data_IF_944304086728
#
_entry.id   IF_944304086728
#
_cell.length_a   1.000
_cell.length_b   1.000
_cell.length_c   1.000
_cell.angle_alpha   90.00
_cell.angle_beta   90.00
_cell.angle_gamma   90.00
#
_symmetry.space_group_name_H-M   'P 1'
#
loop_
_entity.id
_entity.type
_entity.pdbx_description
1 polymer ?
#
# COMPACT_ATOMS: atom_id res chain seq x y z
N UNK A 1 -20.48 -5.95 -1.12
CA UNK A 1 -19.57 -5.61 0.09
C UNK A 1 -20.15 -5.48 1.38
N UNK A 2 -19.16 -6.21 2.29
CA UNK A 2 -20.02 -6.43 3.59
C UNK A 2 -19.74 -5.16 4.50
N UNK A 3 -20.71 -3.91 4.09
CA UNK A 3 -20.94 -3.35 5.43
C UNK A 3 -20.39 -3.79 6.79
N UNK A 4 -19.38 -3.92 7.20
CA UNK A 4 -19.19 -4.50 8.66
C UNK A 4 -19.50 -3.50 9.95
N UNK A 5 -20.66 -3.48 9.75
CA UNK A 5 -21.02 -3.35 11.10
C UNK A 5 -20.82 -4.81 12.07
N UNK A 6 -19.36 -4.93 12.44
CA UNK A 6 -18.96 -6.26 13.21
C UNK A 6 -18.07 -6.19 14.09
N UNK A 7 -17.93 -7.18 15.00
CA UNK A 7 -17.04 -7.64 15.99
C UNK A 7 -15.50 -7.21 15.48
N UNK A 8 -14.95 -6.15 16.45
CA UNK A 8 -13.39 -5.93 15.63
C UNK A 8 -12.79 -6.77 15.71
N UNK A 9 -12.84 -8.17 16.42
CA UNK A 9 -12.14 -9.28 16.34
C UNK A 9 -12.15 -10.61 15.22
N UNK A 10 -13.70 -10.22 14.42
CA UNK A 10 -14.09 -10.82 13.30
C UNK A 10 -13.18 -9.71 12.02
N UNK A 11 -13.12 -8.71 12.35
CA UNK A 11 -12.50 -7.74 11.28
C UNK A 11 -11.11 -7.94 11.44
N UNK A 12 -10.33 -8.28 12.35
CA UNK A 12 -8.92 -8.82 12.53
C UNK A 12 -8.78 -10.17 11.90
N UNK A 13 -9.50 -10.78 12.27
CA UNK A 13 -9.41 -12.74 11.42
C UNK A 13 -9.86 -12.37 10.09
N UNK A 14 -10.79 -11.91 9.39
CA UNK A 14 -10.52 -11.61 8.04
C UNK A 14 -9.86 -10.91 7.55
N UNK A 15 -8.49 -9.87 8.11
CA UNK A 15 -7.40 -9.33 7.55
C UNK A 15 -6.24 -10.25 7.82
N UNK A 16 -6.07 -10.93 8.81
CA UNK A 16 -4.71 -11.47 9.14
C UNK A 16 -5.04 -13.44 8.93
N UNK A 17 -6.13 -13.96 8.26
CA UNK A 17 -6.04 -15.20 7.73
C UNK A 17 -5.87 -15.28 6.05
N UNK A 18 -5.28 -15.85 5.44
CA UNK A 18 -4.93 -16.20 3.92
C UNK A 18 -5.63 -17.59 3.58
N UNK A 19 -5.89 -17.67 2.86
CA UNK A 19 -6.33 -18.91 1.72
C UNK A 19 -5.21 -19.64 1.04
N UNK A 20 -4.88 -20.74 0.27
CA UNK A 20 -4.49 -20.98 -0.50
C UNK A 20 -3.80 -20.36 -1.73
N UNK A 21 -4.80 -20.00 -2.36
CA UNK A 21 -5.02 -18.46 -3.35
C UNK A 21 -4.72 -17.37 -3.33
N UNK A 22 -4.99 -16.83 -1.99
CA UNK A 22 -4.44 -15.66 -1.17
C UNK A 22 -2.84 -15.33 -1.17
N UNK A 23 -2.25 -16.52 -0.52
CA UNK A 23 -0.51 -16.67 -0.43
C UNK A 23 0.20 -17.11 -1.55
N UNK A 24 -0.37 -18.03 -2.78
CA UNK A 24 -0.25 -18.17 -3.94
C UNK A 24 0.23 -16.87 -4.76
N UNK A 25 -0.95 -15.89 -4.49
CA UNK A 25 -1.07 -14.43 -4.97
C UNK A 25 -0.22 -13.27 -4.75
N UNK A 26 0.10 -13.34 -3.26
CA UNK A 26 1.03 -12.63 -2.03
C UNK A 26 2.37 -13.04 -2.55
N UNK A 27 2.20 -14.35 -2.77
CA UNK A 27 4.01 -14.52 -2.75
C UNK A 27 4.27 -14.61 -4.60
N UNK A 28 3.45 -14.46 -5.30
CA UNK A 28 3.66 -14.51 -6.92
C UNK A 28 4.14 -15.28 -7.70
N UNK A 29 3.45 -16.71 -7.12
CA UNK A 29 4.02 -18.08 -7.46
C UNK A 29 2.32 -18.85 -7.81
N UNK A 30 2.86 -20.21 -8.61
CA UNK A 30 1.89 -20.64 -9.02
C UNK A 30 1.21 -21.69 -7.65
N UNK A 31 -0.17 -22.02 -7.59
CA UNK A 31 -0.68 -22.98 -6.68
C UNK A 31 -0.01 -24.30 -5.83
N UNK A 32 0.34 -24.59 -7.04
CA UNK A 32 1.09 -25.87 -7.12
C UNK A 32 2.68 -26.07 -6.32
N UNK A 33 3.36 -24.50 -6.36
CA UNK A 33 4.24 -23.81 -5.57
C UNK A 33 4.16 -23.73 -4.40
N UNK A 34 2.81 -23.65 -3.93
CA UNK A 34 2.79 -23.51 -2.48
C UNK A 34 2.23 -24.65 -1.93
N UNK A 35 1.98 -26.25 -2.38
CA UNK A 35 1.82 -27.18 -2.31
C UNK A 35 2.99 -27.82 -1.68
N UNK A 36 4.18 -27.28 -2.71
CA UNK A 36 5.24 -28.12 -2.62
C UNK A 36 6.61 -27.43 -1.12
N UNK A 37 5.86 -25.97 -1.32
CA UNK A 37 6.64 -25.22 -0.01
C UNK A 37 6.03 -25.58 1.60
N UNK A 38 4.43 -26.25 1.39
CA UNK A 38 3.82 -26.92 2.78
C UNK A 38 4.38 -28.31 2.77
N UNK A 39 4.83 -29.54 1.36
CA UNK A 39 5.42 -30.21 1.79
C UNK A 39 6.91 -30.24 2.64
N UNK A 40 7.62 -28.90 2.42
CA UNK A 40 8.97 -29.14 2.44
C UNK A 40 8.48 -28.38 4.00
N UNK A 41 7.97 -28.42 4.29
CA UNK A 41 8.01 -27.76 5.70
C UNK A 41 8.83 -26.04 5.63
N UNK A 42 8.51 -25.72 4.69
CA UNK A 42 8.82 -23.97 4.52
C UNK A 42 7.70 -23.01 4.92
N UNK A 43 6.50 -23.49 4.63
CA UNK A 43 5.29 -22.47 4.99
C UNK A 43 4.23 -23.25 5.56
N UNK A 44 3.88 -23.45 6.99
CA UNK A 44 2.81 -24.25 7.85
C UNK A 44 1.77 -23.79 8.16
N UNK A 45 0.54 -23.88 7.55
CA UNK A 45 -0.93 -23.90 7.53
C UNK A 45 -1.45 -24.45 9.02
N UNK A 46 -2.58 -23.13 9.25
CA UNK A 46 -2.92 -23.16 10.47
C UNK A 46 -4.10 -24.49 10.58
N UNK A 47 -4.42 -24.78 9.72
CA UNK A 47 -5.48 -25.54 9.22
C UNK A 47 -5.61 -26.09 7.53
N UNK A 48 -5.37 -27.41 7.59
CA UNK A 48 -5.24 -28.09 6.22
C UNK A 48 -6.77 -28.72 6.09
N UNK A 49 -7.41 -28.68 5.15
CA UNK A 49 -8.70 -29.74 4.60
C UNK A 49 -8.50 -30.29 3.07
N UNK A 50 -9.52 -30.88 2.60
CA UNK A 50 -9.37 -31.60 0.92
C UNK A 50 -9.53 -30.27 -0.04
N UNK A 51 -10.15 -29.44 0.69
CA UNK A 51 -10.43 -27.58 -0.37
C UNK A 51 -9.08 -26.78 -0.14
N UNK A 52 -8.45 -27.08 0.18
CA UNK A 52 -6.86 -25.83 0.40
C UNK A 52 -6.91 -25.98 1.94
N UNK A 53 -5.94 -24.93 1.94
CA UNK A 53 -5.32 -24.79 3.49
C UNK A 53 -5.08 -23.41 4.13
N UNK A 54 -5.15 -22.98 5.25
CA UNK A 54 -5.75 -21.86 5.65
C UNK A 54 -4.11 -21.45 6.30
N UNK A 55 -3.92 -19.93 6.35
CA UNK A 55 -2.45 -19.49 6.92
C UNK A 55 -2.84 -18.64 7.21
N UNK A 56 -1.61 -18.23 8.43
CA UNK A 56 -1.51 -16.51 8.79
C UNK A 56 -0.95 -15.80 8.02
N UNK A 57 -1.24 -14.62 8.08
CA UNK A 57 -0.66 -13.38 6.81
C UNK A 57 0.70 -13.12 7.94
N UNK A 58 1.21 -13.31 9.43
CA UNK A 58 2.27 -12.99 9.81
C UNK A 58 2.98 -14.17 9.43
N UNK A 59 2.94 -15.51 9.74
CA UNK A 59 3.60 -16.60 9.17
C UNK A 59 3.97 -16.52 7.73
N UNK A 60 3.26 -16.11 6.78
CA UNK A 60 3.36 -15.74 5.29
C UNK A 60 4.21 -14.61 5.22
N UNK A 61 4.26 -13.66 5.85
CA UNK A 61 4.83 -12.86 5.87
C UNK A 61 6.47 -12.78 6.72
N UNK A 62 6.54 -13.93 7.65
CA UNK A 62 7.47 -14.28 7.88
C UNK A 62 8.69 -14.65 6.94
N UNK A 63 7.88 -15.79 6.65
CA UNK A 63 8.61 -16.39 5.20
C UNK A 63 8.89 -15.69 4.25
N UNK A 64 8.31 -15.03 3.71
CA UNK A 64 8.59 -13.30 2.52
C UNK A 64 9.93 -12.47 3.10
N UNK A 65 10.02 -12.85 4.48
CA UNK A 65 11.29 -11.84 5.00
C UNK A 65 12.41 -12.66 4.74
N UNK A 66 12.21 -14.02 5.23
CA UNK A 66 13.14 -15.09 5.49
C UNK A 66 14.21 -15.18 4.11
N UNK A 67 13.20 -15.00 3.25
CA UNK A 67 12.93 -14.99 1.47
C UNK A 67 14.02 -14.07 0.90
N UNK A 68 13.53 -12.77 1.78
CA UNK A 68 14.21 -11.72 1.11
C UNK A 68 12.58 -11.10 -0.13
N UNK A 69 11.86 -11.66 0.14
CA UNK A 69 10.56 -11.47 -0.60
C UNK A 69 9.79 -10.18 -0.24
N UNK A 70 9.80 -9.43 1.31
CA UNK A 70 9.45 -8.25 2.07
C UNK A 70 10.14 -7.08 0.99
N UNK A 71 9.52 -6.19 0.51
CA UNK A 71 9.89 -5.21 0.00
C UNK A 71 10.85 -4.08 0.87
N UNK A 72 11.82 -4.81 1.00
CA UNK A 72 12.55 -3.27 1.83
C UNK A 72 12.86 -2.33 0.90
N UNK A 73 12.29 -1.38 1.28
CA UNK A 73 12.46 -0.18 0.50
C UNK A 73 13.73 0.55 0.22
N UNK A 74 14.67 -0.08 -0.48
CA UNK A 74 16.00 0.26 -1.37
C UNK A 74 15.50 1.52 -2.15
N UNK A 75 16.43 2.18 -2.33
CA UNK A 75 16.47 3.02 -4.01
C UNK A 75 15.20 1.90 -4.85
N UNK A 76 14.45 2.06 -5.46
CA UNK A 76 13.78 1.11 -6.69
C UNK A 76 14.88 1.66 -7.74
N UNK A 77 15.37 0.43 -8.34
CA UNK A 77 16.42 0.39 -9.62
C UNK A 77 15.31 0.77 -10.82
N UNK A 78 15.80 1.76 -11.86
CA UNK A 78 14.65 1.99 -12.95
C UNK A 78 15.25 0.62 -13.61
N UNK A 79 13.73 0.08 -14.84
CA UNK A 79 14.15 -1.23 -14.85
C UNK A 79 14.77 -1.39 -16.23
N UNK A 80 15.22 -1.80 -16.90
CA UNK A 80 16.16 -1.84 -17.93
C UNK A 80 15.37 -1.71 -19.39
N UNK A 81 13.67 -1.73 -19.66
CA UNK A 81 12.96 -1.46 -20.29
C UNK A 81 11.53 -0.19 -19.52
N UNK A 82 11.75 0.64 -19.71
CA UNK A 82 10.63 1.68 -19.09
C UNK A 82 9.92 2.60 -20.53
N UNK A 83 8.91 2.57 -20.94
CA UNK A 83 8.40 2.98 -21.82
C UNK A 83 7.80 4.54 -20.95
N UNK A 84 8.60 5.78 -21.23
CA UNK A 84 8.19 6.97 -20.30
C UNK A 84 6.86 7.76 -21.09
N UNK A 85 5.70 6.86 -21.92
CA UNK A 85 4.75 7.68 -22.53
C UNK A 85 3.61 6.97 -21.97
N UNK A 86 2.35 7.09 -21.13
CA UNK A 86 1.18 6.94 -21.01
C UNK A 86 0.48 6.53 -21.81
N UNK A 87 0.67 6.80 -23.78
CA UNK A 87 -0.11 6.42 -24.33
C UNK A 87 0.19 4.83 -24.94
N UNK A 88 -1.84 4.44 -25.20
CA UNK A 88 -1.58 2.91 -25.47
C UNK A 88 -1.14 2.24 -26.48
N UNK A 89 -1.15 3.37 -28.10
CA UNK A 89 -0.41 3.02 -28.78
C UNK A 89 1.31 2.73 -28.72
N UNK A 90 1.57 4.11 -28.27
CA UNK A 90 2.99 3.77 -27.87
C UNK A 90 3.86 2.89 -26.75
N UNK A 91 2.73 2.18 -26.17
CA UNK A 91 3.16 1.47 -24.89
C UNK A 91 3.36 -0.11 -26.00
N UNK A 92 2.28 -0.33 -26.85
CA UNK A 92 2.21 -1.58 -27.82
C UNK A 92 3.41 -1.27 -28.86
N UNK A 93 3.81 -0.19 -29.32
CA UNK A 93 4.90 0.03 -30.31
C UNK A 93 6.30 -0.61 -29.27
N UNK A 94 6.32 0.46 -28.43
CA UNK A 94 7.28 0.04 -27.58
C UNK A 94 7.62 -1.50 -26.97
N UNK A 95 6.89 -2.11 -26.39
CA UNK A 95 6.36 -3.59 -26.59
C UNK A 95 7.21 -4.13 -27.65
N UNK A 96 6.16 -3.79 -29.19
CA UNK A 96 6.96 -4.46 -29.98
C UNK A 96 8.38 -4.58 -30.43
N UNK A 97 9.03 -3.63 -30.46
CA UNK A 97 10.23 -3.43 -30.25
C UNK A 97 11.12 -4.01 -29.53
N UNK A 98 10.78 -4.39 -28.22
CA UNK A 98 11.80 -4.49 -27.09
C UNK A 98 11.78 -5.79 -26.34
N UNK A 99 10.19 -6.71 -26.73
CA UNK A 99 9.87 -7.63 -26.02
C UNK A 99 11.07 -8.91 -26.65
N UNK A 100 11.59 -9.05 -27.33
CA UNK A 100 12.55 -9.79 -27.79
C UNK A 100 14.16 -9.70 -27.36
N UNK A 101 14.18 -8.69 -26.43
CA UNK A 101 15.52 -8.09 -26.31
C UNK A 101 15.76 -8.76 -24.25
N UNK A 102 14.12 -9.19 -24.03
CA UNK A 102 13.74 -9.93 -22.50
C UNK A 102 14.53 -11.84 -23.29
N UNK A 103 14.40 -12.29 -21.77
CA UNK A 103 14.66 -13.08 -21.67
C UNK A 103 13.38 -14.31 -22.01
N UNK A 104 13.45 -15.70 -21.46
CA UNK A 104 12.41 -16.06 -21.28
C UNK A 104 11.41 -15.21 -20.39
N UNK A 105 10.00 -14.73 -21.00
CA UNK A 105 9.10 -14.24 -20.06
C UNK A 105 8.44 -15.14 -19.01
N UNK A 106 8.53 -15.11 -18.12
CA UNK A 106 7.78 -15.58 -16.54
C UNK A 106 6.59 -14.98 -16.23
N UNK A 107 6.39 -14.00 -15.96
CA UNK A 107 5.86 -13.22 -15.27
C UNK A 107 5.40 -11.81 -15.77
N UNK A 108 4.08 -11.76 -15.48
CA UNK A 108 3.13 -10.41 -16.10
C UNK A 108 2.10 -9.94 -14.72
N UNK A 109 2.54 -8.69 -14.74
CA UNK A 109 1.51 -8.20 -13.74
C UNK A 109 1.13 -6.49 -14.45
N UNK A 110 -0.43 -7.22 -14.08
CA UNK A 110 -0.59 -5.45 -14.52
C UNK A 110 -1.88 -5.12 -13.59
N UNK A 111 -2.49 -3.40 -13.43
CA UNK A 111 -2.85 -2.89 -12.47
C UNK A 111 -3.50 -2.13 -12.90
N UNK A 112 -4.97 -1.77 -12.64
CA UNK A 112 -5.56 -0.84 -12.87
C UNK A 112 -5.22 0.69 -11.90
N UNK A 113 -5.32 0.29 -10.25
CA UNK A 113 -4.78 1.46 -9.42
C UNK A 113 -3.27 1.45 -9.25
N UNK A 114 -2.89 2.38 -9.60
CA UNK A 114 -1.23 2.56 -9.74
C UNK A 114 -0.94 1.82 -8.13
N UNK A 115 -1.73 2.43 -7.03
CA UNK A 115 -1.27 2.34 -5.33
C UNK A 115 -0.93 0.61 -5.64
N UNK A 116 -1.38 -0.32 -6.43
CA UNK A 116 -1.40 -1.77 -6.62
C UNK A 116 0.21 -2.04 -6.90
N UNK A 117 0.18 -1.35 -8.14
CA UNK A 117 1.46 -1.39 -8.08
C UNK A 117 2.98 -1.36 -7.23
N UNK A 118 2.60 0.60 -6.68
CA UNK A 118 3.50 0.85 -5.76
C UNK A 118 3.89 -0.17 -4.52
N UNK A 119 2.59 -0.62 -3.92
CA UNK A 119 2.67 -1.68 -2.73
C UNK A 119 3.55 -2.75 -3.03
N UNK A 120 3.70 -2.94 -4.13
CA UNK A 120 4.22 -4.42 -4.66
C UNK A 120 5.84 -4.40 -5.55
N UNK A 121 6.68 -2.68 -4.95
CA UNK A 121 7.52 -2.28 -5.05
C UNK A 121 7.55 -1.61 -6.99
N UNK A 122 7.20 -1.50 -8.13
CA UNK A 122 6.82 -0.60 -8.99
C UNK A 122 6.49 0.51 -9.07
N UNK A 123 7.67 1.31 -8.48
CA UNK A 123 7.66 2.64 -9.22
C UNK A 123 9.68 3.26 -8.79
N UNK A 124 9.42 4.53 -9.66
CA UNK A 124 10.79 4.94 -9.49
C UNK A 124 10.66 6.35 -8.91
N UNK A 125 11.14 6.85 -8.21
CA UNK A 125 11.17 8.79 -8.14
C UNK A 125 11.68 9.18 -8.75
N UNK A 126 10.52 10.14 -9.08
CA UNK A 126 10.72 11.29 -10.55
C UNK A 126 11.24 12.53 -9.55
N UNK A 127 13.22 12.17 -9.68
CA UNK A 127 14.00 14.03 -9.08
C UNK A 127 13.71 14.95 -9.33
N UNK A 128 13.31 15.10 -10.62
CA UNK A 128 12.65 15.69 -11.58
C UNK A 128 11.44 16.75 -11.15
N UNK A 129 10.61 15.81 -10.64
CA UNK A 129 9.49 16.44 -9.59
C UNK A 129 9.61 16.39 -8.19
N UNK A 130 10.31 17.10 -7.62
CA UNK A 130 10.09 16.90 -5.80
C UNK A 130 9.52 18.66 -5.79
N UNK A 131 9.46 18.36 -4.51
CA UNK A 131 8.21 18.97 -3.90
C UNK A 131 8.73 19.34 -2.40
N UNK A 132 9.83 20.32 -1.97
CA UNK A 132 10.84 19.83 -0.94
C UNK A 132 11.66 18.85 -0.51
N UNK A 133 11.00 18.02 0.07
CA UNK A 133 11.90 16.69 0.52
C UNK A 133 10.54 15.53 -0.25
N UNK A 134 9.76 15.78 -0.84
CA UNK A 134 8.31 14.86 -1.38
C UNK A 134 9.02 14.57 -3.16
N UNK A 135 9.09 13.36 -3.29
CA UNK A 135 9.38 13.09 -5.22
C UNK A 135 8.35 12.64 -5.53
N UNK A 136 7.26 13.12 -6.63
CA UNK A 136 6.86 12.07 -7.21
C UNK A 136 7.32 10.99 -7.53
N UNK A 137 6.69 10.04 -8.27
CA UNK A 137 6.67 8.70 -8.88
C UNK A 137 6.12 8.74 -10.18
N UNK A 138 6.86 7.95 -10.60
CA UNK A 138 6.72 6.98 -11.80
C UNK A 138 5.88 5.85 -11.74
N UNK A 139 4.64 5.13 -11.90
CA UNK A 139 3.94 4.00 -11.81
C UNK A 139 3.81 3.46 -12.72
N UNK A 140 4.28 2.59 -13.39
CA UNK A 140 3.49 1.26 -14.52
C UNK A 140 2.17 0.63 -14.08
N UNK A 141 1.33 0.99 -15.18
CA UNK A 141 0.23 -0.23 -15.27
C UNK A 141 0.42 -2.00 -15.19
N UNK A 142 1.34 -1.82 -16.62
CA UNK A 142 1.79 -2.94 -16.80
C UNK A 142 3.42 -3.42 -16.80
N UNK A 143 3.84 -4.33 -15.79
CA UNK A 143 5.28 -4.94 -15.65
C UNK A 143 5.22 -6.21 -16.41
N UNK A 144 6.23 -6.94 -17.12
CA UNK A 144 6.83 -7.79 -17.54
C UNK A 144 7.89 -8.54 -17.50
N UNK A 145 8.25 -9.23 -17.12
CA UNK A 145 9.35 -10.57 -15.85
C UNK A 145 10.16 -11.13 -16.66
N UNK A 146 11.18 -11.44 -16.87
CA UNK A 146 11.68 -12.16 -17.41
C UNK A 146 12.44 -13.20 -16.32
N UNK A 147 13.05 -14.55 -17.12
CA UNK A 147 13.87 -15.36 -16.21
C UNK A 147 15.11 -14.69 -15.46
N UNK A 148 15.58 -13.20 -15.92
CA UNK A 148 16.78 -13.29 -15.25
C UNK A 148 16.69 -11.95 -14.26
N UNK A 149 15.39 -11.86 -14.02
CA UNK A 149 14.58 -10.67 -12.98
C UNK A 149 14.70 -9.48 -13.63
N UNK A 150 14.95 -9.07 -15.51
CA UNK A 150 14.89 -7.88 -16.01
C UNK A 150 13.66 -7.79 -15.69
N UNK A 151 12.88 -6.46 -16.35
CA UNK A 151 11.56 -5.47 -16.42
C UNK A 151 11.50 -4.58 -17.19
N UNK A 152 10.42 -4.98 -17.82
CA UNK A 152 10.18 -4.26 -18.93
C UNK A 152 8.61 -3.04 -18.27
N UNK A 153 8.10 -1.62 -18.22
CA UNK A 153 7.34 -1.01 -17.94
C UNK A 153 6.75 -0.86 -18.53
N UNK A 154 5.31 -0.89 -18.68
CA UNK A 154 4.08 -0.25 -19.82
C UNK A 154 3.17 0.32 -19.31
N UNK A 155 3.23 1.91 -18.45
CA UNK A 155 2.48 2.71 -18.11
C UNK A 155 1.03 2.70 -18.97
N UNK A 156 0.93 2.86 -20.22
CA UNK A 156 -0.21 2.77 -20.75
C UNK A 156 -1.24 1.36 -21.54
N UNK A 157 -0.91 0.21 -20.20
CA UNK A 157 -1.34 -0.71 -20.53
C UNK A 157 -1.90 -1.31 -19.23
N UNK A 158 -3.46 -0.73 -19.12
CA UNK A 158 -3.84 -0.66 -17.74
C UNK A 158 -5.03 -2.51 -18.03
N UNK A 159 -5.78 -3.01 -16.62
CA UNK A 159 -6.77 -3.60 -16.97
C UNK A 159 -8.03 -3.24 -16.15
N UNK A 160 -9.16 -4.10 -16.21
CA UNK A 160 -10.39 -3.81 -15.20
C UNK A 160 -11.37 -2.63 -15.92
N UNK A 161 -11.02 -1.78 -16.89
CA UNK A 161 -11.04 -0.48 -17.29
C UNK A 161 -12.66 -0.91 -18.28
N UNK A 162 -13.64 -0.75 -17.92
CA UNK A 162 -14.96 -1.04 -19.24
C UNK A 162 -15.58 0.29 -19.86
N UNK A 163 -14.61 1.13 -20.51
CA UNK A 163 -15.05 1.92 -21.41
C UNK A 163 -14.73 1.37 -22.64
N UNK A 164 -13.87 1.70 -23.01
CA UNK A 164 -13.17 0.81 -24.14
C UNK A 164 -12.38 -0.17 -24.20
N UNK A 165 -11.97 -0.46 -22.96
CA UNK A 165 -11.35 -1.78 -22.65
C UNK A 165 -9.68 -1.92 -22.68
N UNK A 166 -9.18 -2.89 -22.02
CA UNK A 166 -7.54 -2.74 -21.84
C UNK A 166 -7.50 -3.54 -23.28
N UNK A 167 -7.64 -3.06 -24.29
CA UNK A 167 -7.07 -3.40 -25.60
C UNK A 167 -5.34 -3.63 -25.77
N UNK A 168 -4.90 -2.10 -25.03
CA UNK A 168 -2.92 -2.60 -25.79
C UNK A 168 -2.68 -3.79 -24.20
N UNK A 169 -3.14 -3.98 -23.34
CA UNK A 169 -3.04 -5.09 -22.15
C UNK A 169 -3.16 -6.37 -23.10
N UNK A 170 -4.15 -6.64 -23.66
CA UNK A 170 -4.71 -7.97 -24.50
C UNK A 170 -3.59 -8.05 -25.19
N UNK A 171 -3.28 -6.78 -26.14
CA UNK A 171 -2.18 -6.87 -27.31
C UNK A 171 -0.79 -7.48 -27.24
N UNK A 172 -0.38 -6.57 -26.01
CA UNK A 172 0.88 -7.12 -25.39
C UNK A 172 1.19 -8.54 -24.84
N UNK A 173 -0.04 -8.93 -24.24
CA UNK A 173 -0.53 -10.34 -23.89
C UNK A 173 -0.09 -11.30 -25.29
N UNK A 174 -0.87 -11.10 -25.94
CA UNK A 174 -0.91 -11.78 -27.35
C UNK A 174 0.29 -12.00 -27.97
N UNK A 175 1.28 -10.90 -27.81
CA UNK A 175 2.29 -10.73 -28.51
C UNK A 175 3.46 -11.94 -27.41
N UNK A 176 3.40 -11.48 -26.25
CA UNK A 176 3.96 -13.09 -25.58
C UNK A 176 3.79 -14.23 -25.26
N UNK A 177 2.22 -14.73 -25.84
CA UNK A 177 1.87 -16.09 -26.46
C UNK A 177 1.13 -16.47 -25.33
N UNK A 178 0.32 -15.50 -24.57
CA UNK A 178 -0.34 -15.83 -23.41
C UNK A 178 -2.36 -16.63 -24.29
N UNK A 179 -2.65 -17.29 -24.04
CA UNK A 179 -3.45 -18.25 -24.62
C UNK A 179 -4.91 -16.63 -24.58
N UNK A 180 -5.72 -17.20 -25.36
CA UNK A 180 -6.61 -16.17 -25.72
C UNK A 180 -7.73 -16.20 -24.09
N UNK A 181 -8.15 -17.27 -23.91
CA UNK A 181 -8.95 -17.35 -22.98
C UNK A 181 -8.72 -16.53 -21.73
N UNK A 182 -7.00 -16.69 -21.67
CA UNK A 182 -6.20 -16.06 -20.17
C UNK A 182 -6.56 -14.58 -20.09
N UNK A 183 -5.95 -14.32 -21.51
CA UNK A 183 -5.76 -12.72 -21.43
C UNK A 183 -7.37 -11.98 -21.43
N UNK A 184 -8.66 -12.65 -21.83
CA UNK A 184 -9.82 -12.20 -21.54
C UNK A 184 -10.04 -10.98 -20.03
N UNK A 185 -9.03 -12.07 -18.85
CA UNK A 185 -9.01 -11.47 -17.76
C UNK A 185 -8.76 -10.41 -17.44
N UNK A 186 -7.79 -9.87 -18.18
CA UNK A 186 -7.99 -8.03 -18.27
C UNK A 186 -8.74 -7.24 -18.49
N UNK A 187 -10.05 -7.33 -18.88
CA UNK A 187 -11.16 -7.08 -18.79
C UNK A 187 -12.09 -6.72 -17.91
N UNK A 188 -12.29 -7.78 -16.88
CA UNK A 188 -12.57 -8.27 -15.66
C UNK A 188 -12.05 -7.30 -14.32
N UNK A 189 -11.22 -7.65 -14.62
CA UNK A 189 -10.30 -7.94 -13.23
C UNK A 189 -9.64 -6.52 -13.07
N UNK A 190 -9.31 -5.64 -12.13
CA UNK A 190 -8.53 -4.92 -11.69
C UNK A 190 -6.63 -4.88 -11.08
N UNK A 191 -7.05 -6.24 -10.86
CA UNK A 191 -5.43 -6.56 -10.82
C UNK A 191 -5.56 -8.08 -11.39
N UNK A 192 -4.37 -8.12 -12.46
CA UNK A 192 -4.15 -9.26 -13.09
C UNK A 192 -2.65 -9.74 -13.12
N UNK A 193 -2.29 -11.31 -12.72
CA UNK A 193 -1.21 -11.37 -12.97
C UNK A 193 -0.60 -12.93 -13.43
N UNK A 194 0.01 -12.52 -14.71
CA UNK A 194 -0.03 -14.43 -15.36
C UNK A 194 1.53 -14.44 -14.63
N UNK A 195 1.66 -15.63 -14.46
CA UNK A 195 2.70 -16.44 -13.92
C UNK A 195 3.04 -17.70 -14.81
N UNK A 196 4.03 -18.31 -15.55
CA UNK A 196 4.30 -19.72 -15.91
C UNK A 196 4.92 -20.43 -15.00
N UNK A 197 3.78 -21.87 -14.86
CA UNK A 197 4.43 -22.68 -14.23
C UNK A 197 5.45 -23.52 -14.50
N UNK A 198 5.38 -24.95 -13.83
CA UNK A 198 7.11 -25.54 -14.12
C UNK A 198 6.76 -26.18 -15.27
N UNK A 199 5.82 -26.67 -15.85
CA UNK A 199 5.67 -27.01 -17.58
C UNK A 199 5.48 -25.85 -18.75
N UNK A 200 5.86 -24.54 -18.21
CA UNK A 200 6.00 -23.25 -19.12
C UNK A 200 4.41 -22.91 -19.60
N UNK A 201 3.37 -23.64 -19.12
CA UNK A 201 2.11 -22.83 -19.31
C UNK A 201 1.91 -21.85 -18.10
N UNK A 202 1.28 -20.91 -19.14
CA UNK A 202 0.42 -19.46 -18.52
C UNK A 202 -0.79 -19.97 -17.65
N UNK A 203 -0.63 -19.34 -15.86
CA UNK A 203 -1.85 -19.94 -15.28
C UNK A 203 -1.70 -17.98 -14.95
N UNK A 204 -3.05 -17.58 -14.34
CA UNK A 204 -3.64 -16.26 -14.33
C UNK A 204 -3.89 -16.30 -12.79
N UNK A 205 -3.47 -15.46 -12.03
CA UNK A 205 -4.05 -14.84 -10.63
C UNK A 205 -4.49 -13.82 -10.84
N UNK A 206 -6.00 -13.38 -10.42
CA UNK A 206 -6.47 -12.12 -10.65
C UNK A 206 -7.54 -12.17 -9.19
N UNK A 207 -7.12 -10.97 -8.70
CA UNK A 207 -8.26 -10.39 -7.87
C UNK A 207 -9.40 -9.17 -7.59
N UNK A 208 -9.51 -8.81 -6.51
CA UNK A 208 -9.89 -7.26 -6.47
C UNK A 208 -8.41 -6.29 -6.11
N UNK A 209 -9.03 -4.93 -6.51
CA UNK A 209 -8.15 -4.14 -6.20
C UNK A 209 -8.04 -4.19 -4.50
N UNK A 210 -7.51 -3.58 -3.36
CA UNK A 210 -8.02 -3.37 -2.19
C UNK A 210 -7.74 -1.77 -2.39
N UNK A 211 -7.95 -1.03 -3.20
CA UNK A 211 -8.13 0.96 -3.62
C UNK A 211 -9.07 0.72 -4.50
N UNK A 212 -9.57 -0.08 -5.47
CA UNK A 212 -10.92 0.22 -6.56
C UNK A 212 -12.09 0.67 -5.26
N UNK A 213 -12.15 1.74 -4.96
CA UNK A 213 -13.20 2.57 -4.81
C UNK A 213 -14.29 3.02 -5.79
N UNK A 214 -14.20 2.74 -7.36
CA UNK A 214 -15.42 2.71 -7.84
C UNK A 214 -16.72 2.59 -7.96
N UNK A 215 -16.81 1.46 -6.32
CA UNK A 215 -18.37 0.86 -5.98
C UNK A 215 -18.41 1.61 -4.32
N UNK A 216 -17.71 2.06 -4.39
CA UNK A 216 -18.16 2.93 -3.14
C UNK A 216 -19.17 4.03 -2.87
N UNK A 217 -20.31 3.61 -3.70
CA UNK A 217 -21.81 4.70 -3.74
C UNK A 217 -22.27 5.11 -2.76
N UNK A 218 -21.54 4.82 -1.56
CA UNK A 218 -22.96 4.97 -0.20
C UNK A 218 -22.57 5.98 0.80
N UNK A 219 -21.43 6.09 0.41
CA UNK A 219 -20.48 7.64 1.73
C UNK A 219 -20.07 8.48 0.89
N UNK A 220 -21.02 9.46 0.87
CA UNK A 220 -20.05 11.27 0.73
C UNK A 220 -18.93 11.14 0.93
N UNK A 221 -18.86 11.09 2.20
CA UNK A 221 -17.51 11.21 3.13
C UNK A 221 -16.24 10.27 2.69
N UNK A 222 -16.24 8.94 2.14
CA UNK A 222 -15.36 8.22 1.98
C UNK A 222 -15.05 8.37 -0.09
N UNK A 223 -16.13 9.26 -0.19
CA UNK A 223 -15.40 9.74 -1.84
C UNK A 223 -14.59 10.69 -1.64
N UNK A 224 -14.62 11.58 -0.61
CA UNK A 224 -14.20 13.12 -0.59
C UNK A 224 -12.45 12.17 0.26
N UNK A 225 -12.76 10.87 0.72
CA UNK A 225 -11.42 11.26 1.46
C UNK A 225 -10.25 10.59 0.23
N UNK A 226 -9.52 11.04 -0.07
CA UNK A 226 -8.09 11.53 -1.11
C UNK A 226 -6.67 11.40 -0.46
N UNK A 227 -5.68 10.81 -0.78
CA UNK A 227 -4.87 11.05 -0.79
C UNK A 227 -3.91 10.61 -1.70
N UNK A 228 -2.44 11.13 -2.02
CA UNK A 228 -1.37 11.28 -2.80
C UNK A 228 -0.08 10.80 -2.37
N UNK A 229 0.39 10.18 -3.58
CA UNK A 229 1.55 9.04 -2.63
C UNK A 229 3.24 9.82 -3.40
N UNK A 230 3.55 9.92 -2.67
CA UNK A 230 5.10 10.40 -2.96
C UNK A 230 6.32 9.27 -2.19
N UNK A 231 7.49 9.59 -2.86
CA UNK A 231 8.73 9.27 -2.22
C UNK A 231 9.53 10.31 -1.34
N UNK A 232 9.48 9.72 0.20
CA UNK A 232 10.31 10.85 1.58
C UNK A 232 11.21 10.12 2.07
N UNK A 233 12.25 10.54 2.02
CA UNK A 233 13.26 10.16 2.80
C UNK A 233 13.40 8.61 3.17
N UNK A 234 13.45 7.88 1.62
CA UNK A 234 13.68 6.35 1.55
C UNK A 234 12.43 5.78 1.69
N UNK A 235 10.89 5.83 1.68
CA UNK A 235 10.14 5.44 2.08
C UNK A 235 8.80 5.82 0.46
N UNK A 236 8.02 4.81 0.51
CA UNK A 236 6.74 5.40 0.08
C UNK A 236 5.71 5.68 1.10
N UNK A 237 5.23 7.20 0.73
CA UNK A 237 4.44 7.59 1.79
C UNK A 237 3.02 7.76 1.06
N UNK A 238 2.24 7.96 1.99
CA UNK A 238 0.67 8.59 1.38
C UNK A 238 0.51 9.65 2.28
N UNK A 239 -0.02 10.88 1.29
CA UNK A 239 -0.01 12.31 2.20
C UNK A 239 -1.83 11.98 2.09
N UNK A 240 -2.42 12.77 3.40
CA UNK A 240 -3.70 12.53 2.60
C UNK A 240 -3.89 14.31 2.26
N UNK A 241 -5.09 14.42 1.26
CA UNK A 241 -4.94 14.99 0.29
C UNK A 241 -5.89 16.28 0.98
N UNK A 242 -5.38 17.51 1.28
CA UNK A 242 -5.90 18.68 2.09
C UNK A 242 -6.87 19.74 1.28
N UNK A 243 -6.74 19.18 0.06
CA UNK A 243 -7.70 20.35 -1.10
C UNK A 243 -8.86 20.26 -0.83
N UNK A 244 -9.80 18.86 -0.59
CA UNK A 244 -10.61 18.05 -0.06
C UNK A 244 -10.95 18.28 1.50
N UNK A 245 -11.71 19.56 1.33
CA UNK A 245 -12.18 19.86 3.02
C UNK A 245 -12.87 19.02 3.98
N UNK A 246 -13.06 18.11 3.10
CA UNK A 246 -13.87 16.93 3.67
C UNK A 246 -13.75 15.60 3.88
N UNK A 247 -11.98 15.47 3.63
CA UNK A 247 -10.79 14.26 3.70
C UNK A 247 -10.63 14.41 5.08
N UNK A 248 -11.66 13.60 6.42
CA UNK A 248 -11.43 13.14 7.55
C UNK A 248 -10.33 12.07 7.22
N UNK A 249 -9.44 12.49 8.55
CA UNK A 249 -8.16 11.24 9.05
C UNK A 249 -8.85 10.08 8.86
N UNK A 250 -9.98 9.68 9.87
CA UNK A 250 -10.51 8.73 9.85
C UNK A 250 -10.58 7.70 7.81
N UNK A 251 -11.53 8.51 7.55
CA UNK A 251 -11.85 7.73 5.91
C UNK A 251 -10.88 7.82 5.37
N UNK A 252 -9.49 8.34 5.48
CA UNK A 252 -8.08 8.12 4.76
C UNK A 252 -7.54 6.59 5.06
N UNK A 253 -7.66 6.83 6.51
CA UNK A 253 -7.17 5.24 7.27
C UNK A 253 -8.15 4.36 6.60
N UNK A 254 -8.99 4.55 6.97
CA UNK A 254 -10.09 3.26 6.68
C UNK A 254 -9.91 2.92 5.50
N UNK A 255 -10.00 4.02 3.87
CA UNK A 255 -9.75 3.88 2.78
C UNK A 255 -8.78 3.60 2.25
N UNK A 256 -7.62 3.76 2.46
CA UNK A 256 -6.25 3.13 2.54
C UNK A 256 -5.39 2.19 3.66
N UNK A 257 -6.32 1.51 4.41
CA UNK A 257 -5.57 0.53 5.39
C UNK A 257 -4.80 -0.54 4.96
N UNK A 258 -4.99 -0.76 3.96
CA UNK A 258 -4.20 -1.83 2.90
C UNK A 258 -2.99 -1.15 2.74
N UNK A 259 -2.71 -0.10 2.54
CA UNK A 259 -1.55 0.25 2.55
C UNK A 259 -0.23 1.01 3.70
N UNK A 260 -0.97 0.20 5.05
CA UNK A 260 -0.32 0.03 5.75
C UNK A 260 -1.18 -0.88 6.83
N UNK A 261 -0.76 -2.09 6.07
CA UNK A 261 -1.43 -3.40 6.81
C UNK A 261 -1.08 -3.45 8.13
N UNK A 262 0.56 -3.82 8.61
CA UNK A 262 1.17 -3.32 9.64
C UNK A 262 1.69 -2.52 10.09
N UNK A 263 0.82 -1.61 10.73
CA UNK A 263 1.70 -0.40 11.94
C UNK A 263 2.15 -0.62 13.07
N UNK A 264 3.28 -0.07 13.05
CA UNK A 264 4.52 -0.84 14.07
C UNK A 264 4.99 0.83 14.94
N UNK A 265 4.56 2.14 14.05
CA UNK A 265 5.28 3.40 14.35
C UNK A 265 4.23 4.55 14.70
N UNK A 266 3.81 5.57 15.74
CA UNK A 266 3.09 6.66 15.14
C UNK A 266 4.02 7.53 15.94
N UNK A 267 4.41 8.80 14.96
CA UNK A 267 4.92 10.09 15.50
C UNK A 267 3.48 11.07 15.54
N UNK A 268 3.47 11.81 16.67
CA UNK A 268 2.62 12.45 16.56
C UNK A 268 3.04 14.40 17.03
N UNK A 269 2.76 15.06 16.65
CA UNK A 269 3.42 16.38 16.83
C UNK A 269 2.52 17.21 17.01
N UNK A 270 2.30 18.45 18.25
CA UNK A 270 1.95 18.71 18.93
C UNK A 270 1.51 20.39 18.19
N UNK A 271 2.36 20.89 17.12
CA UNK A 271 2.11 21.63 16.28
C UNK A 271 2.67 21.88 15.18
N UNK A 272 2.04 22.40 13.63
CA UNK A 272 2.08 22.36 12.50
C UNK A 272 3.69 22.65 12.42
N UNK A 273 4.43 23.78 13.09
CA UNK A 273 5.71 23.89 12.86
C UNK A 273 6.69 22.75 13.64
N UNK A 274 6.02 22.13 14.71
CA UNK A 274 7.05 20.74 14.47
C UNK A 274 6.92 20.00 13.40
N UNK A 275 5.94 19.70 13.29
CA UNK A 275 6.09 19.14 12.24
C UNK A 275 6.70 19.33 10.77
N UNK A 276 6.72 20.56 10.41
CA UNK A 276 7.44 21.44 9.16
C UNK A 276 9.16 21.14 9.46
N UNK A 277 9.44 21.70 10.99
CA UNK A 277 10.96 21.08 10.95
C UNK A 277 11.50 19.86 11.15
N UNK A 278 10.42 18.80 10.96
CA UNK A 278 11.08 17.24 10.83
C UNK A 278 10.45 16.61 9.62
N UNK A 279 10.49 17.64 8.70
CA UNK A 279 10.13 16.96 7.12
C UNK A 279 8.54 16.91 7.28
N UNK A 280 7.40 16.87 7.70
CA UNK A 280 6.50 16.17 7.60
C UNK A 280 5.21 17.37 7.20
N UNK A 281 5.82 18.16 5.82
CA UNK A 281 4.61 19.03 5.37
C UNK A 281 4.66 18.45 3.83
N UNK A 282 3.68 19.43 2.77
CA UNK A 282 3.50 19.29 1.61
C UNK A 282 3.52 21.09 0.86
N UNK A 283 5.15 21.37 0.91
CA UNK A 283 5.07 22.57 0.10
C UNK A 283 4.28 22.70 -1.14
N UNK A 284 3.50 22.60 -1.94
CA UNK A 284 2.43 22.43 -3.14
C UNK A 284 1.48 22.33 -2.14
N UNK A 285 1.10 22.61 -1.32
CA UNK A 285 -0.49 22.43 -0.07
C UNK A 285 -0.63 23.94 0.42
N UNK A 286 -0.09 25.19 -0.36
CA UNK A 286 -0.41 26.54 0.58
C UNK A 286 -1.80 27.30 0.94
N UNK A 287 -2.84 26.37 0.28
CA UNK A 287 -4.00 27.16 0.57
C UNK A 287 -4.63 27.41 2.14
N UNK A 288 -4.32 28.25 2.39
CA UNK A 288 -4.92 28.83 3.79
C UNK A 288 -4.25 28.86 5.05
N UNK A 289 -4.80 28.64 5.99
CA UNK A 289 -3.93 29.11 7.28
C UNK A 289 -3.35 27.69 7.67
N UNK A 290 -3.44 26.48 7.03
CA UNK A 290 -2.46 25.28 7.18
C UNK A 290 -1.23 25.29 6.13
N UNK A 291 -0.05 25.08 6.66
CA UNK A 291 0.89 25.01 6.76
C UNK A 291 1.20 23.86 5.48
N UNK A 292 0.03 23.24 5.03
CA UNK A 292 0.67 21.97 4.51
C UNK A 292 1.09 20.81 5.42
N UNK A 293 1.17 21.36 6.78
CA UNK A 293 2.10 20.13 7.97
C UNK A 293 1.25 18.86 8.16
N UNK A 294 1.81 17.85 8.46
CA UNK A 294 0.70 16.45 8.79
C UNK A 294 1.44 16.02 10.11
N UNK A 295 0.23 16.28 11.06
CA UNK A 295 1.02 15.89 12.52
C UNK A 295 0.50 14.89 13.48
N UNK A 296 0.30 13.79 12.04
CA UNK A 296 0.43 12.41 12.81
C UNK A 296 0.91 11.18 11.67
N UNK A 297 1.65 10.58 11.87
CA UNK A 297 2.66 9.97 10.67
C UNK A 297 2.57 8.49 11.23
N UNK A 298 1.92 7.69 10.43
CA UNK A 298 1.91 6.20 10.80
C UNK A 298 2.80 5.77 10.06
N UNK A 299 4.24 4.30 10.70
CA UNK A 299 4.84 3.90 10.08
C UNK A 299 4.47 2.49 10.09
N UNK A 300 4.33 1.61 8.65
CA UNK A 300 4.23 0.13 8.43
C UNK A 300 5.46 -0.64 8.41
N UNK A 301 5.71 -1.82 9.15
CA UNK A 301 6.67 -2.84 9.02
C UNK A 301 7.44 -2.38 7.76
N UNK A 302 6.94 -2.73 6.99
CA UNK A 302 7.43 -2.41 5.68
C UNK A 302 8.36 -1.40 5.02
N UNK A 303 7.88 -0.43 6.31
CA UNK A 303 8.57 1.28 6.08
C UNK A 303 7.82 1.92 5.45
N UNK A 304 6.57 2.15 4.82
CA UNK A 304 5.44 2.90 4.45
C UNK A 304 5.28 3.51 5.47
N UNK A 305 4.64 5.05 4.90
CA UNK A 305 3.78 5.61 5.83
C UNK A 305 2.84 6.47 5.49
N UNK A 306 2.04 6.70 6.34
CA UNK A 306 0.58 7.07 5.74
C UNK A 306 0.46 8.46 7.09
N UNK A 307 0.43 9.82 5.86
CA UNK A 307 0.17 11.02 6.66
C UNK A 307 -1.17 11.60 6.90
N UNK A 308 -1.46 11.99 7.46
CA UNK A 308 -2.79 12.26 8.31
C UNK A 308 -2.27 14.00 8.87
N UNK A 309 -3.47 14.89 8.80
CA UNK A 309 -3.74 15.65 9.46
C UNK A 309 -5.18 16.00 10.72
N UNK A 310 -4.80 15.71 11.88
CA UNK A 310 -6.50 15.42 12.93
C UNK A 310 -6.12 16.72 13.41
N UNK A 311 -7.27 16.53 13.88
CA UNK A 311 -7.12 18.00 15.11
C UNK A 311 -6.42 17.68 15.85
N UNK A 312 -4.91 18.13 16.52
CA UNK A 312 -4.71 17.75 18.05
C UNK A 312 -4.88 19.29 19.22
N UNK A 313 -5.36 18.80 20.06
CA UNK A 313 -5.15 19.69 21.36
C UNK A 313 -4.30 19.69 22.25
N UNK A 314 -3.60 20.85 22.23
CA UNK A 314 -2.15 20.58 22.50
C UNK A 314 -2.36 20.43 24.76
N UNK A 315 -3.10 20.59 25.09
CA UNK A 315 -3.49 20.36 26.87
C UNK A 315 -4.46 19.59 26.70
N UNK A 316 -4.35 18.88 26.41
CA UNK A 316 -5.02 17.46 26.12
C UNK A 316 -4.42 16.11 26.28
N UNK A 317 -4.48 14.59 26.96
CA UNK A 317 -3.99 13.60 26.62
C UNK A 317 -4.29 12.94 25.63
N UNK A 318 -3.58 12.13 24.91
CA UNK A 318 -4.34 11.12 24.07
C UNK A 318 -5.40 10.45 23.99
N UNK A 319 -6.07 9.65 25.29
CA UNK A 319 -6.63 9.22 25.75
C UNK A 319 -8.21 10.20 25.61
N UNK A 320 -8.09 11.38 25.94
CA UNK A 320 -9.01 12.84 25.76
C UNK A 320 -9.20 13.35 24.70
N UNK A 321 -9.07 12.72 23.69
CA UNK A 321 -8.70 13.21 22.30
C UNK A 321 -9.36 11.67 21.43
N UNK A 322 -10.98 11.94 21.18
CA UNK A 322 -11.55 10.56 21.36
C UNK A 322 -11.19 10.58 19.30
N UNK A 323 -11.21 11.55 18.57
CA UNK A 323 -10.55 11.27 16.86
C UNK A 323 -9.15 10.69 16.89
N UNK A 324 -8.46 10.69 17.73
CA UNK A 324 -6.71 9.98 17.92
C UNK A 324 -6.76 8.62 18.45
N UNK A 325 -7.68 8.89 19.27
CA UNK A 325 -7.57 7.64 20.07
C UNK A 325 -8.23 6.59 18.99
N UNK A 326 -9.02 6.93 18.16
CA UNK A 326 -9.95 6.01 17.40
C UNK A 326 -8.70 5.50 16.44
N UNK A 327 -8.33 6.59 15.82
CA UNK A 327 -7.14 6.57 15.06
C UNK A 327 -6.41 5.11 15.21
N UNK A 328 -5.22 5.66 16.32
CA UNK A 328 -4.45 5.05 17.14
C UNK A 328 -4.73 3.39 17.30
N UNK A 329 -6.06 3.18 18.01
CA UNK A 329 -6.68 1.75 18.38
C UNK A 329 -7.20 0.86 17.04
N UNK A 330 -7.48 1.60 15.89
CA UNK A 330 -7.71 1.00 14.82
C UNK A 330 -6.78 0.78 14.35
N UNK A 331 -5.05 1.23 14.11
CA UNK A 331 -3.71 0.85 14.17
C UNK A 331 -3.50 -0.22 15.18
N UNK A 332 -4.21 -0.80 16.17
CA UNK A 332 -3.33 -1.68 16.72
C UNK A 332 -2.63 -0.96 17.70
N UNK A 333 -2.71 0.28 18.26
CA UNK A 333 -1.63 0.80 19.23
C UNK A 333 -2.76 0.84 20.55
N UNK A 334 -2.12 -0.14 21.56
CA UNK A 334 -2.79 0.17 22.98
C UNK A 334 -3.02 1.67 23.51
N UNK A 335 -3.47 2.38 23.41
CA UNK A 335 -3.98 3.48 24.37
C UNK A 335 -4.95 3.40 25.11
N UNK A 336 -3.78 3.09 26.09
CA UNK A 336 -4.64 2.15 27.66
C UNK A 336 -5.55 3.79 28.40
N UNK A 337 -6.23 3.02 29.11
CA UNK A 337 -7.14 3.93 30.43
C UNK A 337 -6.04 4.35 31.29
N UNK A 338 -6.28 5.80 31.36
CA UNK A 338 -5.71 7.14 32.15
C UNK A 338 -5.89 6.22 33.70
N UNK A 339 -4.50 5.90 34.03
CA UNK A 339 -4.83 5.81 35.78
C UNK A 339 -4.86 7.06 36.39
N UNK A 340 -5.39 6.76 37.60
CA UNK A 340 -5.63 8.56 38.79
C UNK A 340 -4.60 8.67 38.89
N UNK A 341 -3.25 8.49 38.70
CA UNK A 341 -2.23 8.80 39.08
C UNK A 341 -1.18 9.93 38.68
N UNK A 342 -2.19 10.22 37.07
CA UNK A 342 -1.58 10.75 36.13
C UNK A 342 -2.15 12.52 36.35
N UNK A 343 -3.20 12.11 37.27
CA UNK A 343 -3.95 13.77 37.47
C UNK A 343 -3.21 14.49 38.33
N UNK A 344 -2.66 14.31 39.66
CA UNK A 344 -2.03 15.06 40.58
C UNK A 344 -0.50 15.48 39.72
N UNK A 345 -0.08 14.55 38.65
CA UNK A 345 1.26 14.88 38.31
C UNK A 345 1.34 15.85 37.46
N UNK A 346 0.02 16.23 36.52
CA UNK A 346 -0.42 17.37 35.52
C UNK A 346 -0.93 18.57 35.94
N UNK A 347 -1.18 18.37 36.96
CA UNK A 347 -1.86 19.46 37.63
C UNK A 347 -0.38 20.04 38.48
N UNK A 348 0.56 19.64 38.94
CA UNK A 348 1.96 19.98 39.26
C UNK A 348 2.55 20.49 38.32
N UNK A 349 2.65 19.97 36.90
CA UNK A 349 3.61 20.47 35.49
C UNK A 349 2.49 21.69 34.97
N UNK A 350 1.58 21.79 35.31
CA UNK A 350 0.68 23.08 34.97
C UNK A 350 1.07 24.43 35.68
N UNK A 351 1.65 23.91 36.85
CA UNK A 351 2.20 25.06 37.83
C UNK A 351 3.14 25.40 37.82
N UNK A 352 4.73 24.60 36.87
CA UNK A 352 5.88 24.54 37.05
C UNK A 352 6.51 24.88 35.61
N UNK A 353 5.92 25.32 34.36
CA UNK A 353 6.67 25.42 33.31
C UNK A 353 6.27 26.44 32.42
N UNK A 354 7.76 26.73 32.19
CA UNK A 354 7.86 27.88 31.22
C UNK A 354 7.68 26.66 30.02
N UNK A 355 6.79 27.09 28.92
CA UNK A 355 6.46 26.30 27.78
C UNK A 355 7.67 26.34 26.72
N UNK A 356 9.25 25.35 26.95
CA UNK A 356 9.50 24.74 25.80
C UNK A 356 9.01 24.17 24.84
N UNK A 357 8.94 23.56 23.44
CA UNK A 357 7.95 23.12 22.94
C UNK A 357 8.41 21.48 23.34
N UNK A 358 7.81 20.45 23.73
CA UNK A 358 7.19 19.48 23.84
C UNK A 358 7.96 18.67 22.57
N UNK A 359 8.87 17.62 22.86
CA UNK A 359 9.13 16.67 22.29
C UNK A 359 7.58 16.11 21.91
N UNK A 360 8.12 15.22 19.73
CA UNK A 360 7.28 14.63 19.51
C UNK A 360 6.49 13.03 20.40
N UNK A 361 5.41 12.97 20.48
CA UNK A 361 4.71 11.88 21.29
C UNK A 361 4.97 10.64 20.26
N UNK A 362 6.31 9.55 20.46
CA UNK A 362 6.15 8.59 19.63
C UNK A 362 5.75 7.57 20.18
N UNK A 363 5.11 6.12 19.83
CA UNK A 363 4.22 5.05 20.41
C UNK A 363 4.99 4.08 19.37
N UNK A 364 5.62 2.86 19.86
CA UNK A 364 5.77 1.78 19.19
C UNK A 364 5.49 0.66 19.77
N UNK A 365 4.52 -0.08 18.50
CA UNK A 365 4.53 -1.68 18.67
C UNK A 365 5.93 -2.81 18.50
N UNK A 366 5.54 -3.52 19.25
CA UNK A 366 6.71 -4.73 19.21
C UNK A 366 6.64 -5.11 17.63
N UNK A 367 7.57 -5.68 16.74
CA UNK A 367 6.96 -5.89 15.42
C UNK A 367 6.55 -7.86 15.88
N UNK A 368 6.46 -8.60 17.06
CA UNK A 368 6.13 -9.57 17.07
C UNK A 368 5.88 -10.18 18.63
#
# INVERSE_FOLDING_TARGET
>A
MIFMEGNPFKRFLARNVLLTHEVAEKLNVSRQRISILHKEGELVPIKSTANGSVYLLQDVLRFMEKKGMLPRYENPTPPKYACETSGTHENIAYANKHIGQLNSIERVSIFFEQIDAAVENYFLPLEKYRYGDLISLSIPHMVIRDSDGNEMWLPGCNCGYGGTGPHGSEKVLQLIGVPKALRENVFYHPVVKYVKNENGNWEVNVRKSEFDFRSISSIDDLEAAQANMYWHQGRLTLLQDKRYSRSKPQHVLEKYWAFIPHPIEYILFSEDEQAIDNGFFDPSNQYGHKHGAYRLIIRDYSGRQLWLDPYIAKNKSLVKQPELKDILEVCGFDIGKEKSDQKLSRWLELLLKKVEPSEPIVGRRHPF
#
